data_IF_937477932552
#
_entry.id   IF_937477932552
#
_cell.length_a   1.000
_cell.length_b   1.000
_cell.length_c   1.000
_cell.angle_alpha   90.00
_cell.angle_beta   90.00
_cell.angle_gamma   90.00
#
_symmetry.space_group_name_H-M   'P 1'
#
loop_
_entity.id
_entity.type
_entity.pdbx_description
1 polymer ?
#
# COMPACT_ATOMS: atom_id res chain seq x y z
N UNK A 1 24.67 -12.84 -19.04
CA UNK A 1 23.76 -11.84 -18.99
C UNK A 1 22.99 -11.45 -17.50
N UNK A 2 22.48 -11.64 -17.00
CA UNK A 2 21.63 -11.23 -15.44
C UNK A 2 22.51 -11.79 -14.82
N UNK A 3 23.54 -12.65 -14.24
CA UNK A 3 24.42 -13.50 -13.03
C UNK A 3 25.55 -12.70 -13.17
N UNK A 4 25.64 -12.34 -14.97
CA UNK A 4 27.20 -11.19 -14.56
C UNK A 4 26.47 -9.88 -14.48
N UNK A 5 25.42 -9.11 -14.85
CA UNK A 5 25.28 -7.90 -14.24
C UNK A 5 24.66 -7.92 -12.58
N UNK A 6 24.05 -9.26 -12.16
CA UNK A 6 24.31 -9.00 -10.41
C UNK A 6 25.27 -8.82 -10.12
N UNK A 7 26.78 -9.78 -10.50
CA UNK A 7 28.17 -9.35 -9.84
C UNK A 7 28.62 -7.89 -10.05
N UNK A 8 27.99 -6.70 -10.76
CA UNK A 8 28.60 -6.13 -10.94
C UNK A 8 27.86 -4.73 -10.09
N UNK A 9 27.14 -5.50 -9.25
CA UNK A 9 26.39 -4.77 -8.74
C UNK A 9 27.09 -4.61 -6.68
N UNK A 10 26.67 -3.67 -6.03
CA UNK A 10 26.80 -3.23 -4.35
C UNK A 10 25.44 -3.47 -4.00
N UNK A 11 26.03 -4.80 -3.16
CA UNK A 11 24.63 -5.27 -2.40
C UNK A 11 24.94 -4.17 -0.89
N UNK A 12 23.44 -3.31 -0.64
CA UNK A 12 22.88 -2.17 1.09
C UNK A 12 21.74 -2.84 0.91
N UNK A 13 21.49 -4.35 1.16
CA UNK A 13 20.19 -4.44 1.74
C UNK A 13 19.47 -4.09 2.56
N UNK A 14 18.30 -3.85 3.00
CA UNK A 14 17.15 -2.96 4.08
C UNK A 14 17.60 -3.94 5.39
N UNK A 15 18.04 -3.20 6.44
CA UNK A 15 17.91 -3.82 7.79
C UNK A 15 17.20 -3.17 8.72
N UNK A 16 16.42 -3.68 9.51
CA UNK A 16 15.85 -3.44 10.75
C UNK A 16 16.87 -2.55 11.13
N UNK A 17 17.52 -2.58 11.16
CA UNK A 17 18.29 -0.85 12.23
C UNK A 17 18.25 0.29 10.79
N UNK A 18 17.53 0.08 10.20
CA UNK A 18 17.26 1.26 9.00
C UNK A 18 16.18 2.24 9.80
N UNK A 19 16.30 3.71 9.63
CA UNK A 19 15.38 4.68 10.20
C UNK A 19 14.01 4.75 9.85
N UNK A 20 13.06 4.50 10.63
CA UNK A 20 11.86 4.54 9.75
C UNK A 20 11.18 6.22 9.74
N UNK A 21 11.64 6.16 8.30
CA UNK A 21 11.19 7.62 7.77
C UNK A 21 9.41 7.61 7.96
N UNK A 22 8.62 8.71 8.61
CA UNK A 22 7.26 9.05 8.41
C UNK A 22 6.96 10.08 7.36
N UNK A 23 5.88 9.13 6.03
CA UNK A 23 5.72 9.88 4.73
C UNK A 23 4.07 9.99 5.18
N UNK A 24 3.50 11.13 5.10
CA UNK A 24 2.07 11.19 4.34
C UNK A 24 1.60 9.73 3.62
N UNK A 25 2.11 9.35 2.74
CA UNK A 25 1.79 8.02 1.69
C UNK A 25 3.29 7.62 1.70
N UNK A 26 3.50 6.03 2.30
CA UNK A 26 4.52 5.43 2.13
C UNK A 26 4.37 4.18 1.25
N UNK A 27 5.21 4.30 0.18
CA UNK A 27 5.06 3.46 -0.83
C UNK A 27 6.05 2.07 -0.62
N UNK A 28 5.85 1.22 -0.62
CA UNK A 28 6.59 -0.13 -0.47
C UNK A 28 6.52 -1.45 -1.53
N UNK A 29 7.98 -2.09 -1.53
CA UNK A 29 7.49 -2.82 -2.72
C UNK A 29 8.10 -4.28 -1.86
N UNK A 30 7.65 -5.35 -2.23
CA UNK A 30 7.63 -6.63 -1.82
C UNK A 30 8.30 -7.68 -2.82
N UNK A 31 9.27 -8.25 -2.65
CA UNK A 31 9.55 -9.28 -3.74
C UNK A 31 9.78 -10.85 -2.93
N UNK A 32 9.30 -11.23 -3.36
CA UNK A 32 8.68 -13.25 -2.62
C UNK A 32 9.29 -13.49 -3.74
N UNK A 33 9.90 -14.80 -2.83
CA UNK A 33 10.71 -16.10 -3.49
C UNK A 33 10.66 -17.04 -4.69
N UNK A 34 10.78 -17.41 -5.80
CA UNK A 34 10.28 -17.95 -6.82
C UNK A 34 9.87 -19.30 -5.58
N UNK A 35 8.97 -19.77 -6.24
CA UNK A 35 7.63 -20.98 -5.71
C UNK A 35 8.20 -22.07 -6.24
N UNK A 36 8.18 -22.92 -5.42
CA UNK A 36 8.59 -24.71 -6.29
C UNK A 36 8.19 -24.91 -7.28
N UNK A 37 7.11 -24.33 -7.50
CA UNK A 37 6.55 -24.70 -8.92
C UNK A 37 7.28 -23.78 -10.02
N UNK A 38 7.50 -22.55 -9.91
CA UNK A 38 8.12 -22.05 -10.85
C UNK A 38 9.91 -22.66 -10.95
N UNK A 39 10.32 -22.70 -9.73
CA UNK A 39 11.70 -23.36 -9.80
C UNK A 39 12.25 -24.63 -10.69
N UNK A 40 10.98 -25.63 -10.48
CA UNK A 40 10.86 -27.16 -11.43
C UNK A 40 10.49 -26.63 -12.79
N UNK A 41 9.52 -25.58 -12.95
CA UNK A 41 9.66 -24.88 -14.33
C UNK A 41 10.82 -24.36 -14.91
N UNK A 42 11.83 -23.72 -14.22
CA UNK A 42 13.39 -23.67 -14.65
C UNK A 42 12.86 -21.55 -14.81
N UNK A 43 11.97 -21.23 -14.16
CA UNK A 43 11.63 -20.09 -14.36
C UNK A 43 12.60 -18.71 -13.98
N UNK A 44 13.19 -18.07 -14.48
CA UNK A 44 14.17 -17.19 -14.43
C UNK A 44 13.95 -16.23 -13.43
N UNK A 45 14.58 -15.56 -12.48
CA UNK A 45 14.38 -14.51 -11.51
C UNK A 45 14.83 -13.36 -12.12
N UNK A 46 14.05 -12.68 -12.70
CA UNK A 46 14.28 -11.06 -13.51
C UNK A 46 14.66 -9.83 -12.52
N UNK A 47 14.21 -9.47 -10.95
CA UNK A 47 14.26 -8.91 -10.32
C UNK A 47 15.21 -9.00 -9.24
N UNK A 48 15.50 -7.81 -8.93
CA UNK A 48 17.12 -7.85 -8.06
C UNK A 48 16.83 -6.38 -7.50
N UNK A 49 17.13 -6.71 -5.94
CA UNK A 49 16.91 -5.24 -5.08
C UNK A 49 18.28 -5.15 -4.67
N UNK A 50 19.16 -4.53 -5.45
CA UNK A 50 20.69 -4.31 -4.88
C UNK A 50 20.90 -3.72 -3.31
N UNK A 51 19.28 -2.52 -3.06
CA UNK A 51 19.19 -1.50 -1.89
C UNK A 51 18.38 -1.45 -1.40
N UNK A 52 18.18 -1.15 -0.14
CA UNK A 52 16.66 -0.76 0.39
C UNK A 52 15.43 -0.03 0.10
N UNK A 53 15.73 0.85 -1.35
CA UNK A 53 14.84 1.64 -1.74
C UNK A 53 14.74 1.19 -2.95
N UNK A 54 16.10 0.79 -4.12
CA UNK A 54 16.08 0.03 -5.34
C UNK A 54 15.48 -1.09 -5.75
N UNK A 55 15.09 -1.21 -6.63
CA UNK A 55 13.79 -2.33 -7.18
C UNK A 55 14.50 -2.52 -9.10
N UNK A 56 15.15 -3.41 -9.40
CA UNK A 56 15.66 -3.36 -10.70
C UNK A 56 14.59 -4.66 -11.21
N UNK A 57 14.70 -4.70 -12.34
CA UNK A 57 13.89 -5.06 -13.38
C UNK A 57 14.85 -5.56 -14.59
N UNK A 58 15.01 -6.81 -14.67
CA UNK A 58 15.90 -7.01 -15.83
C UNK A 58 15.22 -7.63 -17.18
N UNK A 59 14.13 -6.52 -18.06
CA UNK A 59 13.19 -7.46 -18.71
C UNK A 59 13.77 -7.86 -20.47
N UNK A 60 13.68 -8.98 -20.44
CA UNK A 60 14.70 -9.88 -21.54
C UNK A 60 13.66 -9.04 -22.80
N UNK A 61 14.37 -8.65 -23.72
CA UNK A 61 14.03 -7.94 -25.25
C UNK A 61 14.56 -8.74 -26.55
N UNK A 62 14.57 -8.27 -27.43
CA UNK A 62 14.91 -8.70 -28.95
C UNK A 62 15.07 -7.25 -29.79
N UNK A 63 16.27 -7.44 -29.98
CA UNK A 63 16.73 -6.12 -31.21
C UNK A 63 15.51 -6.30 -32.75
N UNK A 64 15.64 -5.96 -33.72
CA UNK A 64 15.42 -6.22 -34.67
C UNK A 64 16.36 -7.21 -35.45
N UNK A 65 17.21 -7.12 -35.41
CA UNK A 65 18.29 -8.71 -35.93
C UNK A 65 18.13 -9.72 -34.71
N UNK A 66 17.14 -10.01 -33.80
CA UNK A 66 16.52 -10.82 -33.19
C UNK A 66 18.32 -11.35 -31.71
N UNK A 67 18.88 -10.37 -31.91
CA UNK A 67 20.04 -10.73 -30.88
C UNK A 67 19.27 -10.09 -29.43
N UNK A 68 19.25 -11.14 -28.49
CA UNK A 68 18.90 -11.02 -27.19
C UNK A 68 19.87 -9.59 -26.19
N UNK A 69 19.16 -8.75 -25.75
CA UNK A 69 19.54 -7.95 -24.85
C UNK A 69 18.70 -7.59 -23.16
N UNK A 70 19.31 -7.37 -22.40
CA UNK A 70 18.67 -6.68 -20.66
C UNK A 70 18.24 -5.37 -21.26
N UNK A 71 16.86 -5.13 -20.74
CA UNK A 71 16.51 -3.77 -20.01
C UNK A 71 16.52 -3.77 -18.95
N UNK A 72 17.76 -2.95 -18.51
CA UNK A 72 17.25 -2.79 -16.93
C UNK A 72 16.18 -1.38 -16.67
N UNK A 73 15.26 -1.74 -15.81
CA UNK A 73 14.84 -0.84 -15.59
C UNK A 73 15.13 -0.54 -14.16
N UNK A 74 15.02 0.60 -13.38
CA UNK A 74 15.15 1.46 -12.13
C UNK A 74 14.01 1.92 -11.87
N UNK A 75 13.56 1.61 -10.72
CA UNK A 75 12.53 1.57 -9.65
C UNK A 75 12.70 2.35 -8.34
N UNK A 76 12.62 3.17 -7.71
CA UNK A 76 12.60 3.77 -6.01
C UNK A 76 11.74 3.73 -5.41
N UNK A 77 11.94 3.39 -4.28
CA UNK A 77 10.52 3.48 -3.03
C UNK A 77 11.11 3.85 -2.07
N UNK A 78 10.03 4.24 -0.95
CA UNK A 78 10.71 4.06 0.59
C UNK A 78 10.93 3.28 0.49
N UNK A 79 10.67 1.78 0.72
CA UNK A 79 11.55 0.60 1.14
C UNK A 79 10.99 -0.54 0.11
N UNK A 80 12.47 -1.46 -0.02
CA UNK A 80 12.41 -2.56 -0.94
C UNK A 80 13.15 -3.87 -0.10
N UNK A 81 11.63 -4.47 0.26
CA UNK A 81 11.51 -6.09 0.48
C UNK A 81 12.36 -6.74 -0.40
N UNK A 82 13.47 -7.59 0.44
CA UNK A 82 13.91 -8.81 -0.73
C UNK A 82 13.51 -10.07 0.12
N UNK A 83 13.48 -11.13 -1.29
CA UNK A 83 13.16 -12.28 -0.87
C UNK A 83 13.17 -12.90 0.40
N UNK A 84 13.97 -12.64 1.55
CA UNK A 84 14.91 -12.86 2.60
C UNK A 84 13.94 -12.69 3.78
N UNK A 85 13.21 -11.34 3.69
CA UNK A 85 12.12 -10.31 4.33
C UNK A 85 11.52 -11.24 4.75
N UNK A 86 10.79 -11.27 6.32
CA UNK A 86 10.03 -12.17 6.76
C UNK A 86 8.25 -11.13 6.68
N UNK A 87 6.98 -11.61 7.29
CA UNK A 87 6.07 -10.31 7.59
C UNK A 87 6.01 -9.86 8.67
N UNK A 88 7.22 -10.17 10.03
CA UNK A 88 7.48 -9.20 10.77
C UNK A 88 8.16 -8.34 10.63
N UNK A 89 9.22 -8.13 9.68
CA UNK A 89 10.26 -7.29 9.74
C UNK A 89 9.10 -6.11 8.18
N UNK A 90 8.63 -6.77 7.61
CA UNK A 90 8.24 -5.65 6.38
C UNK A 90 7.10 -5.13 7.33
N UNK A 91 6.46 -5.48 8.54
CA UNK A 91 5.23 -5.27 9.08
C UNK A 91 5.95 -3.65 9.99
N UNK A 92 6.83 -3.91 10.38
CA UNK A 92 8.04 -3.18 11.25
C UNK A 92 7.94 -1.60 10.52
N UNK A 93 8.45 -1.87 9.31
CA UNK A 93 8.99 -0.80 8.41
C UNK A 93 7.63 -0.05 7.40
N UNK A 94 6.43 -0.93 7.46
CA UNK A 94 5.46 -0.28 6.67
C UNK A 94 4.31 0.11 7.39
N UNK A 95 3.20 -1.22 8.19
CA UNK A 95 2.31 -0.97 9.04
C UNK A 95 2.49 -0.58 10.32
N UNK A 96 3.16 -0.90 10.68
CA UNK A 96 3.81 -0.74 12.65
C UNK A 96 3.58 1.10 12.70
N UNK A 97 4.44 1.97 12.25
CA UNK A 97 4.16 3.21 12.23
C UNK A 97 3.13 3.71 12.26
N UNK A 98 1.70 2.98 11.54
CA UNK A 98 0.47 3.62 11.44
C UNK A 98 0.13 3.41 12.73
N UNK A 99 0.07 2.38 13.45
CA UNK A 99 -0.83 2.38 14.74
C UNK A 99 -0.52 3.18 15.33
N UNK A 100 0.50 3.82 15.74
CA UNK A 100 0.55 4.61 16.76
C UNK A 100 -0.63 6.43 16.45
N UNK A 101 -1.13 6.77 14.87
CA UNK A 101 -1.66 7.38 14.10
C UNK A 101 -3.22 7.38 14.74
N UNK A 102 -3.64 5.97 14.64
CA UNK A 102 -4.64 5.81 14.93
C UNK A 102 -5.08 6.36 16.71
N UNK A 103 -4.17 5.95 17.93
CA UNK A 103 -4.33 6.60 18.88
C UNK A 103 -4.13 8.13 18.49
N UNK A 104 -3.14 8.57 18.11
CA UNK A 104 -3.38 10.26 18.25
C UNK A 104 -4.58 10.88 17.10
N UNK A 105 -5.75 10.22 17.24
CA UNK A 105 -7.33 10.67 16.33
C UNK A 105 -7.23 10.44 15.27
N UNK A 106 -6.16 9.53 14.49
CA UNK A 106 -6.17 9.93 12.78
C UNK A 106 -6.78 8.23 12.77
N UNK A 107 -6.62 8.58 10.88
CA UNK A 107 -7.16 7.39 10.10
C UNK A 107 -5.79 6.86 9.26
N UNK A 108 -5.52 5.53 9.66
CA UNK A 108 -4.85 4.60 8.94
C UNK A 108 -5.14 3.96 8.05
N UNK A 109 -4.26 3.63 6.43
CA UNK A 109 -4.49 2.78 6.02
C UNK A 109 -3.25 2.10 5.32
N UNK A 110 -3.51 0.59 5.60
CA UNK A 110 -2.50 -0.25 4.85
C UNK A 110 -2.91 -0.94 3.46
N UNK A 111 -2.50 -1.28 2.33
CA UNK A 111 -3.00 -1.94 1.33
C UNK A 111 -1.99 -2.82 0.55
N UNK A 112 -2.47 -4.14 0.23
CA UNK A 112 -1.70 -5.07 -0.44
C UNK A 112 -2.37 -4.81 -1.69
N UNK A 113 -0.90 -4.44 -3.20
CA UNK A 113 -1.55 -4.34 -4.00
C UNK A 113 -0.37 -5.28 -5.00
N UNK A 114 -1.02 -5.73 -5.99
CA UNK A 114 0.00 -6.63 -6.84
C UNK A 114 -0.50 -7.64 -7.50
N UNK A 115 0.18 -8.62 -8.65
CA UNK A 115 -0.80 -9.43 -9.31
C UNK A 115 -1.49 -10.94 -8.17
N UNK A 116 -2.25 -11.67 -8.52
CA UNK A 116 -2.98 -13.00 -8.15
C UNK A 116 -1.23 -14.01 -8.30
N UNK A 117 -1.09 -13.87 -7.08
CA UNK A 117 0.44 -15.14 -6.43
C UNK A 117 0.82 -14.42 -6.03
N UNK A 118 1.35 -13.10 -6.07
CA UNK A 118 2.28 -12.34 -5.76
C UNK A 118 2.85 -12.30 -4.12
N UNK A 119 1.76 -12.53 -3.63
CA UNK A 119 1.61 -12.69 -1.52
C UNK A 119 1.12 -11.79 -0.85
N UNK A 120 0.34 -11.24 -1.50
CA UNK A 120 -0.63 -10.17 -0.96
C UNK A 120 -1.61 -10.38 0.25
N UNK A 121 -2.08 -12.04 0.05
CA UNK A 121 -2.89 -12.32 1.04
C UNK A 121 -2.23 -13.02 2.44
N UNK A 122 -0.41 -13.53 2.00
CA UNK A 122 0.16 -13.88 2.96
C UNK A 122 0.57 -13.01 3.61
N UNK A 123 1.12 -12.12 3.03
CA UNK A 123 1.58 -10.66 3.95
C UNK A 123 0.50 -10.20 4.90
N UNK A 124 -0.94 -10.36 4.35
CA UNK A 124 -1.72 -9.90 4.93
C UNK A 124 -2.53 -10.60 6.30
N UNK A 125 -2.52 -11.73 6.21
CA UNK A 125 -3.02 -12.89 6.79
C UNK A 125 -2.10 -13.74 7.33
N UNK A 126 -1.06 -13.75 6.74
CA UNK A 126 0.05 -14.63 7.07
C UNK A 126 0.37 -15.61 7.10
N UNK A 127 1.70 -16.70 6.97
CA UNK A 127 2.08 -17.83 6.31
C UNK A 127 1.03 -18.78 6.09
N UNK A 128 1.22 -19.67 5.26
CA UNK A 128 0.43 -20.96 4.33
C UNK A 128 1.73 -21.83 5.20
N UNK A 129 0.90 -22.90 5.60
CA UNK A 129 1.70 -23.95 5.81
C UNK A 129 0.81 -25.48 5.18
N UNK A 130 0.55 -25.52 4.34
CA UNK A 130 0.38 -26.62 3.75
C UNK A 130 -1.49 -25.95 3.05
N UNK A 131 -2.51 -26.59 3.75
CA UNK A 131 -3.73 -26.08 3.79
C UNK A 131 -4.29 -25.15 5.19
N UNK A 132 -3.36 -24.86 5.84
CA UNK A 132 -3.61 -24.56 7.10
C UNK A 132 -2.78 -22.68 7.33
N UNK A 133 -3.44 -22.29 7.66
CA UNK A 133 -2.76 -20.47 7.70
C UNK A 133 -2.96 -20.09 9.15
N UNK A 134 -1.30 -19.81 9.44
CA UNK A 134 -1.07 -19.51 10.40
C UNK A 134 -1.26 -17.44 10.66
N UNK A 135 -2.27 -17.02 10.95
CA UNK A 135 -2.77 -15.78 10.97
C UNK A 135 -2.42 -14.80 11.98
N UNK A 136 -1.66 -15.68 12.89
CA UNK A 136 -0.44 -14.78 14.10
C UNK A 136 0.74 -14.23 13.09
N UNK A 137 1.07 -14.36 12.13
CA UNK A 137 2.17 -14.01 11.29
C UNK A 137 1.67 -13.17 10.22
N UNK A 138 0.24 -12.14 10.19
CA UNK A 138 -0.11 -11.72 9.36
C UNK A 138 0.24 -10.01 9.53
N UNK A 139 -0.34 -9.17 9.01
CA UNK A 139 -0.03 -8.06 8.99
C UNK A 139 -0.92 -7.32 10.15
N UNK A 140 -2.20 -8.25 10.16
CA UNK A 140 -3.62 -8.56 10.34
C UNK A 140 -3.28 -8.03 11.99
N UNK A 141 -2.92 -9.39 12.83
CA UNK A 141 -2.67 -9.90 13.84
C UNK A 141 -1.50 -8.88 14.70
N UNK A 142 -0.15 -9.09 13.61
CA UNK A 142 1.10 -8.15 14.16
C UNK A 142 0.27 -6.64 14.48
N UNK A 143 -0.43 -6.04 13.40
CA UNK A 143 -0.44 -4.66 14.18
C UNK A 143 -2.08 -4.70 15.13
N UNK A 144 -2.78 -6.10 15.46
CA UNK A 144 -3.84 -5.81 16.57
C UNK A 144 -2.61 -5.81 17.96
N UNK A 145 -1.75 -6.77 17.84
CA UNK A 145 -0.74 -7.14 18.70
C UNK A 145 -0.06 -5.80 19.39
N UNK A 146 0.68 -4.89 18.33
CA UNK A 146 1.37 -3.71 18.82
C UNK A 146 -0.48 -2.60 19.36
N UNK A 147 -1.44 -2.93 18.70
CA UNK A 147 -2.22 -1.52 19.35
C UNK A 147 -2.78 -2.27 20.64
N UNK A 148 -2.96 -3.44 21.27
CA UNK A 148 -3.07 -4.04 22.59
C UNK A 148 -1.87 -3.41 23.19
N UNK A 149 -0.59 -3.60 23.03
CA UNK A 149 0.62 -3.28 23.89
C UNK A 149 0.48 -1.45 23.82
N UNK A 150 0.01 -0.84 22.74
CA UNK A 150 0.08 0.59 23.05
C UNK A 150 -1.36 1.56 24.29
N UNK A 151 -2.48 0.36 24.02
CA UNK A 151 -2.84 0.25 25.48
C UNK A 151 -2.43 0.79 26.55
N UNK A 152 -1.79 -0.31 26.44
CA UNK A 152 -1.07 -0.92 28.25
C UNK A 152 0.36 0.67 27.97
N UNK A 153 0.35 1.31 27.29
CA UNK A 153 1.49 2.27 27.64
C UNK A 153 1.05 3.47 28.70
N UNK A 154 1.41 4.18 29.63
CA UNK A 154 0.85 5.28 30.54
C UNK A 154 0.52 6.67 29.58
N UNK A 155 0.74 6.67 28.92
CA UNK A 155 0.53 8.02 27.47
C UNK A 155 -0.73 7.70 26.95
N UNK A 156 -1.85 6.50 26.85
CA UNK A 156 -2.73 6.18 26.13
C UNK A 156 -3.61 5.57 27.23
N UNK A 157 -2.89 4.64 28.35
CA UNK A 157 -4.06 4.44 29.45
C UNK A 157 -5.27 5.03 29.77
N UNK A 158 -4.89 6.32 30.16
CA UNK A 158 -5.86 7.34 30.45
C UNK A 158 -7.47 7.49 29.55
N UNK A 159 -6.94 7.49 28.10
CA UNK A 159 -7.90 7.03 27.21
C UNK A 159 -9.32 6.40 27.81
N UNK A 160 -9.17 5.63 28.34
CA UNK A 160 -10.40 4.40 28.33
C UNK A 160 -11.00 3.65 26.70
N UNK A 161 -9.77 3.71 25.98
CA UNK A 161 -9.99 3.22 24.56
C UNK A 161 -10.54 1.34 24.66
N UNK A 162 -11.86 1.48 23.73
CA UNK A 162 -12.09 -0.12 23.15
C UNK A 162 -11.65 -0.29 22.26
N UNK A 163 -11.49 -1.67 22.00
CA UNK A 163 -10.89 -2.19 20.82
C UNK A 163 -11.65 -2.87 20.16
N UNK A 164 -12.51 -2.42 18.43
CA UNK A 164 -13.47 -3.09 17.78
C UNK A 164 -12.84 -3.31 16.33
N UNK A 165 -12.92 -4.33 16.29
CA UNK A 165 -12.77 -5.28 14.82
C UNK A 165 -14.09 -5.02 13.37
N UNK A 166 -13.68 -5.19 12.57
CA UNK A 166 -15.20 -5.44 11.37
C UNK A 166 -14.17 -6.01 10.01
N UNK A 167 -14.52 -6.72 9.48
CA UNK A 167 -13.86 -7.89 8.64
C UNK A 167 -14.99 -7.72 7.38
N UNK A 168 -15.08 -7.17 5.89
CA UNK A 168 -15.64 -7.19 5.14
C UNK A 168 -14.98 -7.51 3.92
N UNK A 169 -16.01 -7.87 2.61
CA UNK A 169 -15.28 -8.03 1.12
C UNK A 169 -16.03 -7.19 0.18
N UNK A 170 -15.61 -6.70 -0.68
CA UNK A 170 -15.77 -5.71 -1.64
C UNK A 170 -16.05 -6.63 -2.89
N UNK A 171 -16.97 -7.34 -3.53
CA UNK A 171 -17.32 -8.32 -4.36
C UNK A 171 -18.44 -7.88 -5.63
N UNK A 172 -17.55 -7.77 -6.92
CA UNK A 172 -18.13 -7.28 -8.05
C UNK A 172 -19.35 -6.16 -7.33
N UNK A 173 -18.20 -5.54 -7.34
CA UNK A 173 -19.46 -4.10 -7.13
C UNK A 173 -20.39 -3.69 -5.87
N UNK A 174 -20.48 -4.64 -4.86
CA UNK A 174 -21.25 -4.78 -4.15
C UNK A 174 -20.22 -4.91 -2.55
N UNK A 175 -20.59 -4.98 -1.32
CA UNK A 175 -19.96 -5.45 -0.03
C UNK A 175 -20.79 -6.32 0.85
N UNK A 176 -19.99 -7.70 1.76
CA UNK A 176 -20.48 -7.87 2.18
C UNK A 176 -19.91 -8.25 4.03
N UNK A 177 -20.29 -8.74 4.61
CA UNK A 177 -19.51 -7.99 5.76
C UNK A 177 -19.57 -9.70 6.05
N UNK A 178 -18.24 -9.90 6.49
CA UNK A 178 -17.49 -11.29 7.05
C UNK A 178 -17.53 -11.63 7.96
N UNK A 179 -18.21 -10.84 9.18
CA UNK A 179 -17.83 -11.60 10.46
C UNK A 179 -19.63 -11.96 10.72
N UNK A 180 -20.46 -11.54 9.48
CA UNK A 180 -22.01 -11.90 9.72
C UNK A 180 -22.87 -12.15 8.16
N UNK A 181 -22.04 -13.68 8.29
CA UNK A 181 -22.48 -14.37 7.18
C UNK A 181 -22.48 -14.15 5.77
N UNK A 182 -21.66 -13.27 5.26
CA UNK A 182 -21.83 -12.31 4.23
C UNK A 182 -23.18 -11.85 4.09
N UNK A 183 -23.62 -11.29 4.82
CA UNK A 183 -24.60 -9.86 4.79
C UNK A 183 -24.42 -9.19 4.01
N UNK A 184 -25.20 -9.08 3.18
CA UNK A 184 -24.90 -7.22 2.10
C UNK A 184 -25.28 -6.14 2.60
N UNK A 185 -24.19 -5.66 2.74
CA UNK A 185 -24.12 -4.17 2.84
C UNK A 185 -24.55 -3.09 1.90
N UNK A 186 -25.18 -1.56 2.89
CA UNK A 186 -25.14 -0.83 1.73
C UNK A 186 -23.82 0.49 2.47
N UNK A 187 -23.86 0.88 1.52
CA UNK A 187 -22.40 2.26 1.32
C UNK A 187 -23.13 3.66 1.48
N UNK A 188 -23.82 4.22 2.05
CA UNK A 188 -24.15 5.51 2.36
C UNK A 188 -23.41 6.66 2.73
N UNK A 189 -23.44 8.28 2.02
CA UNK A 189 -22.92 8.78 2.84
C UNK A 189 -23.94 10.07 3.04
N UNK A 190 -23.55 10.63 4.53
CA UNK A 190 -24.16 11.47 4.92
C UNK A 190 -24.15 12.82 4.59
N UNK A 191 -24.48 13.77 5.30
CA UNK A 191 -24.76 15.23 5.08
C UNK A 191 -23.36 16.09 5.02
N UNK A 192 -22.63 15.52 5.52
CA UNK A 192 -20.86 15.60 6.29
C UNK A 192 -19.63 15.11 4.80
N UNK A 193 -20.54 14.42 3.72
CA UNK A 193 -19.74 14.04 3.12
C UNK A 193 -18.95 12.52 3.76
N UNK A 194 -19.42 12.15 4.87
CA UNK A 194 -18.40 10.82 5.67
C UNK A 194 -19.14 9.25 5.13
N UNK A 195 -18.40 8.46 4.24
CA UNK A 195 -18.98 7.44 4.24
C UNK A 195 -19.15 6.43 5.36
N UNK A 196 -20.65 6.18 5.34
CA UNK A 196 -21.13 5.07 6.24
C UNK A 196 -21.06 3.56 5.56
N UNK A 197 -20.88 2.55 6.13
CA UNK A 197 -21.16 1.41 5.75
C UNK A 197 -22.29 0.86 6.86
N UNK A 198 -23.64 1.21 6.02
CA UNK A 198 -24.81 0.58 7.40
C UNK A 198 -24.89 -0.70 7.48
N UNK A 199 -25.01 -1.49 8.31
CA UNK A 199 -25.20 -2.72 8.76
C UNK A 199 -23.83 -3.73 9.37
N UNK A 200 -22.94 -2.76 8.74
CA UNK A 200 -21.52 -3.46 9.05
C UNK A 200 -21.53 -4.03 10.81
N UNK A 201 -21.11 -4.88 11.09
CA UNK A 201 -20.86 -5.41 12.81
C UNK A 201 -19.51 -5.10 12.75
N UNK A 202 -19.28 -4.63 14.14
CA UNK A 202 -18.44 -4.15 15.23
C UNK A 202 -18.48 -5.17 16.18
N UNK A 203 -17.25 -5.80 16.26
CA UNK A 203 -17.03 -7.26 17.23
C UNK A 203 -15.93 -6.45 18.20
N UNK A 204 -16.39 -6.59 19.33
CA UNK A 204 -15.28 -5.62 20.52
C UNK A 204 -14.54 -7.03 20.80
N UNK A 205 -13.04 -7.11 20.80
CA UNK A 205 -12.07 -7.72 21.48
C UNK A 205 -11.37 -7.54 22.70
N UNK A 206 -10.67 -8.39 23.01
CA UNK A 206 -10.41 -8.44 24.51
C UNK A 206 -8.84 -8.70 24.37
N UNK A 207 -8.35 -9.26 23.31
CA UNK A 207 -7.05 -10.17 23.13
C UNK A 207 -6.28 -10.21 21.54
N UNK A 208 -5.35 -10.40 21.01
CA UNK A 208 -4.44 -11.00 19.69
C UNK A 208 -5.71 -12.20 19.20
N UNK A 209 -6.17 -13.24 20.25
CA UNK A 209 -5.99 -14.54 19.88
C UNK A 209 -7.93 -14.19 19.74
N UNK A 210 -8.39 -13.44 20.06
CA UNK A 210 -9.81 -13.28 19.36
C UNK A 210 -9.85 -12.27 17.87
N UNK A 211 -9.30 -11.75 17.62
CA UNK A 211 -8.66 -10.96 16.56
C UNK A 211 -8.28 -12.66 15.50
N UNK A 212 -7.58 -12.82 15.72
CA UNK A 212 -7.35 -14.47 14.70
C UNK A 212 -8.52 -15.34 14.82
N UNK A 213 -9.22 -15.48 15.89
CA UNK A 213 -10.43 -16.11 15.49
C UNK A 213 -11.36 -15.23 14.74
N UNK A 214 -11.77 -13.69 14.73
CA UNK A 214 -12.39 -13.39 13.36
C UNK A 214 -11.98 -13.52 12.45
N UNK A 215 -10.28 -13.22 12.64
CA UNK A 215 -10.11 -12.95 10.53
C UNK A 215 -9.97 -14.70 10.35
N UNK A 216 -10.32 -16.12 10.59
CA UNK A 216 -10.11 -17.44 10.43
C UNK A 216 -12.05 -16.89 10.33
N UNK A 217 -12.63 -16.93 10.99
CA UNK A 217 -14.20 -16.67 10.68
C UNK A 217 -14.47 -16.03 9.42
N UNK A 218 -13.95 -14.90 9.03
CA UNK A 218 -13.80 -14.05 8.41
C UNK A 218 -13.55 -14.84 6.84
N UNK A 219 -12.59 -15.22 6.79
CA UNK A 219 -11.50 -16.20 5.55
C UNK A 219 -12.27 -17.01 5.37
N UNK A 220 -13.22 -17.99 6.27
CA UNK A 220 -14.11 -19.14 6.00
C UNK A 220 -15.44 -18.38 5.14
N UNK A 221 -15.54 -17.30 5.39
CA UNK A 221 -16.90 -16.64 4.81
C UNK A 221 -16.91 -16.13 3.41
N UNK A 222 -15.34 -16.08 3.16
CA UNK A 222 -15.01 -15.34 1.95
C UNK A 222 -15.13 -15.80 0.93
N UNK A 223 -15.29 -15.48 0.07
CA UNK A 223 -15.87 -15.74 -1.50
C UNK A 223 -14.76 -16.95 -2.37
N UNK A 224 -15.58 -18.09 -2.01
CA UNK A 224 -14.54 -19.19 -2.65
C UNK A 224 -15.65 -19.93 -3.56
N UNK A 225 -15.00 -19.18 -4.92
CA UNK A 225 -15.33 -19.93 -6.27
C UNK A 225 -15.00 -21.48 -5.42
N UNK A 226 -15.96 -22.08 -6.31
CA UNK A 226 -15.46 -23.91 -6.63
C UNK A 226 -14.02 -23.69 -7.70
N UNK A 227 -12.69 -23.83 -7.36
CA UNK A 227 -12.01 -24.54 -8.17
C UNK A 227 -10.57 -24.10 -7.82
N UNK A 228 -9.36 -24.17 -7.15
CA UNK A 228 -7.91 -24.40 -6.61
C UNK A 228 -7.82 -23.50 -5.12
N UNK A 229 -6.87 -23.93 -4.65
CA UNK A 229 -6.47 -23.27 -3.94
C UNK A 229 -5.57 -21.86 -3.44
N UNK A 230 -5.00 -21.59 -5.25
CA UNK A 230 -4.86 -20.28 -5.01
C UNK A 230 -5.27 -19.49 -6.19
N UNK A 231 -6.94 -19.27 -6.19
CA UNK A 231 -7.64 -18.43 -6.37
C UNK A 231 -8.52 -18.20 -5.80
N UNK A 232 -8.53 -17.88 -4.88
CA UNK A 232 -9.70 -17.36 -3.82
C UNK A 232 -9.57 -16.20 -3.47
N UNK A 233 -8.32 -15.51 -3.02
CA UNK A 233 -8.10 -14.35 -2.69
C UNK A 233 -8.21 -13.14 -3.90
N UNK A 234 -7.95 -13.96 -4.91
CA UNK A 234 -7.98 -12.72 -6.29
C UNK A 234 -8.76 -12.12 -6.64
N UNK A 235 -9.84 -12.48 -6.25
CA UNK A 235 -11.47 -11.79 -6.60
C UNK A 235 -12.11 -10.94 -6.22
N UNK A 236 -12.12 -10.88 -5.12
CA UNK A 236 -12.36 -9.69 -3.81
C UNK A 236 -11.16 -8.78 -3.13
N UNK A 237 -11.82 -7.78 -2.88
CA UNK A 237 -11.04 -6.82 -2.00
C UNK A 237 -12.02 -7.04 -0.65
N UNK A 238 -10.99 -7.69 0.18
CA UNK A 238 -10.51 -8.19 1.93
C UNK A 238 -10.26 -6.58 2.19
N UNK A 239 -11.23 -5.43 3.38
CA UNK A 239 -11.04 -5.08 4.24
C UNK A 239 -11.50 -5.48 6.10
N UNK A 240 -9.92 -5.02 6.59
CA UNK A 240 -10.10 -5.64 8.03
C UNK A 240 -9.84 -4.26 8.61
N UNK A 241 -10.72 -4.27 9.68
CA UNK A 241 -10.38 -2.62 10.64
C UNK A 241 -10.51 -2.88 11.69
N UNK A 242 -9.34 -2.37 12.40
CA UNK A 242 -9.41 -2.28 13.57
C UNK A 242 -9.60 -0.93 14.11
N UNK A 243 -10.59 -0.74 15.06
CA UNK A 243 -11.68 0.80 15.62
C UNK A 243 -11.05 0.90 17.02
N UNK A 244 -10.63 1.60 16.91
CA UNK A 244 -10.82 2.23 18.85
C UNK A 244 -12.04 3.78 18.84
N UNK A 245 -12.53 3.05 19.65
CA UNK A 245 -13.29 4.35 20.65
C UNK A 245 -13.11 4.41 21.83
N UNK A 246 -13.69 5.85 21.81
CA UNK A 246 -13.45 6.41 23.65
C UNK A 246 -14.88 6.52 23.40
N UNK A 247 -15.88 5.64 24.93
CA UNK A 247 -17.29 6.00 25.29
C UNK A 247 -17.86 6.22 23.91
N UNK A 248 -17.95 5.09 23.17
CA UNK A 248 -18.64 4.78 22.07
C UNK A 248 -18.32 5.98 20.65
N UNK A 249 -17.47 6.96 20.71
CA UNK A 249 -17.41 7.63 19.77
C UNK A 249 -16.08 7.43 19.09
N UNK A 250 -15.99 7.39 18.04
CA UNK A 250 -14.52 7.05 17.30
C UNK A 250 -13.77 7.58 17.64
N UNK A 251 -12.53 6.96 17.89
CA UNK A 251 -11.16 7.66 17.99
C UNK A 251 -10.35 7.91 17.03
N UNK A 252 -9.76 6.08 16.21
CA UNK A 252 -9.20 6.41 15.28
C UNK A 252 -9.57 5.24 14.86
N UNK A 253 -9.09 4.98 13.23
CA UNK A 253 -9.18 3.85 12.82
C UNK A 253 -8.13 3.27 11.42
N UNK A 254 -7.92 2.45 11.51
CA UNK A 254 -6.80 1.20 10.98
C UNK A 254 -7.02 0.45 10.01
N UNK A 255 -7.70 0.17 8.87
CA UNK A 255 -7.80 0.01 7.56
C UNK A 255 -7.09 -1.29 7.33
N UNK A 256 -6.94 -1.95 7.24
CA UNK A 256 -5.62 -2.99 6.41
C UNK A 256 -6.65 -3.86 5.41
N UNK A 257 -6.02 -4.13 4.19
CA UNK A 257 -7.19 -4.16 3.07
C UNK A 257 -6.00 -5.14 2.41
N UNK A 258 -6.40 -6.11 1.73
CA UNK A 258 -5.91 -7.07 0.73
C UNK A 258 -6.76 -7.14 -0.21
N UNK A 259 -6.28 -6.42 -1.36
CA UNK A 259 -7.18 -6.20 -2.74
C UNK A 259 -6.60 -6.89 -3.31
N UNK A 260 -7.25 -7.44 -4.32
CA UNK A 260 -7.98 -8.59 -5.42
C UNK A 260 -6.65 -8.42 -6.74
N UNK A 261 -6.18 -9.45 -7.41
CA UNK A 261 -5.75 -9.39 -8.19
C UNK A 261 -5.72 -7.72 -9.51
N UNK A 262 -4.19 -7.97 -10.26
CA UNK A 262 -4.26 -6.74 -10.90
C UNK A 262 -3.96 -7.14 -12.24
N UNK A 263 -4.38 -8.94 -12.98
CA UNK A 263 -3.78 -9.34 -14.03
C UNK A 263 -5.13 -8.76 -14.70
N UNK A 264 -4.94 -8.65 -16.12
CA UNK A 264 -5.76 -8.16 -17.19
C UNK A 264 -6.41 -9.08 -17.52
N UNK A 265 -7.55 -8.21 -18.33
CA UNK A 265 -8.74 -9.13 -18.88
C UNK A 265 -7.94 -10.14 -20.01
N UNK A 266 -7.28 -9.87 -20.60
CA UNK A 266 -6.46 -10.62 -21.64
C UNK A 266 -6.07 -12.53 -20.76
N UNK A 267 -5.85 -12.21 -19.82
CA UNK A 267 -5.34 -13.66 -19.06
C UNK A 267 -6.51 -14.07 -18.92
N UNK A 268 -7.70 -13.47 -19.02
CA UNK A 268 -8.97 -14.28 -18.44
C UNK A 268 -10.38 -14.82 -19.64
N UNK A 269 -9.35 -14.10 -20.76
CA UNK A 269 -10.25 -13.82 -22.27
C UNK A 269 -11.63 -15.44 -22.36
N UNK A 270 -10.56 -16.84 -21.90
CA UNK A 270 -10.80 -18.07 -21.95
C UNK A 270 -11.47 -18.30 -21.23
N UNK A 271 -12.05 -17.40 -20.00
CA UNK A 271 -12.66 -17.95 -18.69
C UNK A 271 -14.62 -17.55 -18.89
N UNK A 272 -15.21 -18.57 -17.96
CA UNK A 272 -16.86 -18.24 -18.45
C UNK A 272 -17.21 -16.82 -17.69
N UNK A 273 -18.38 -16.89 -18.52
CA UNK A 273 -18.94 -15.66 -18.40
C UNK A 273 -18.47 -14.97 -16.82
N UNK A 274 -19.16 -15.61 -15.86
CA UNK A 274 -18.90 -15.22 -14.72
C UNK A 274 -17.61 -14.50 -14.08
N UNK A 275 -16.02 -15.42 -14.45
CA UNK A 275 -15.26 -15.32 -14.51
C UNK A 275 -14.70 -13.99 -14.97
N UNK A 276 -15.10 -13.59 -15.85
CA UNK A 276 -14.99 -12.23 -16.80
C UNK A 276 -15.58 -11.09 -16.12
N UNK A 277 -16.87 -11.29 -16.06
CA UNK A 277 -17.18 -10.31 -14.92
C UNK A 277 -16.90 -9.64 -14.11
N UNK A 278 -16.09 -11.03 -13.37
CA UNK A 278 -15.31 -10.47 -11.94
C UNK A 278 -14.17 -9.87 -12.16
N UNK A 279 -13.88 -10.17 -13.26
CA UNK A 279 -12.51 -9.98 -13.61
C UNK A 279 -12.21 -7.81 -13.83
N UNK A 280 -13.39 -7.85 -14.84
CA UNK A 280 -14.14 -6.12 -15.13
C UNK A 280 -14.24 -5.63 -13.79
N UNK A 281 -14.83 -6.07 -13.11
CA UNK A 281 -14.90 -5.20 -11.81
C UNK A 281 -14.13 -5.22 -10.72
N UNK A 282 -13.23 -6.17 -10.66
CA UNK A 282 -12.09 -6.00 -10.40
C UNK A 282 -10.89 -5.11 -10.90
N UNK A 283 -10.64 -5.41 -12.01
CA UNK A 283 -10.11 -4.01 -12.81
C UNK A 283 -11.11 -2.56 -12.80
N UNK A 284 -12.38 -1.93 -12.76
CA UNK A 284 -12.96 -0.90 -12.86
C UNK A 284 -12.24 -0.39 -11.23
N UNK A 285 -12.22 -0.95 -10.43
CA UNK A 285 -12.01 -0.92 -9.22
C UNK A 285 -10.95 -0.47 -8.90
N UNK A 286 -10.21 -1.02 -9.60
CA UNK A 286 -8.35 -0.67 -9.36
C UNK A 286 -7.80 0.41 -10.26
N UNK A 287 -8.54 0.73 -11.26
CA UNK A 287 -8.56 1.87 -11.77
C UNK A 287 -8.95 3.29 -11.59
N UNK A 288 -9.83 2.47 -10.58
CA UNK A 288 -11.04 4.19 -9.80
C UNK A 288 -9.75 4.48 -8.75
N UNK A 289 -9.18 3.18 -8.39
CA UNK A 289 -8.43 3.66 -7.14
C UNK A 289 -7.05 4.32 -7.94
N UNK A 290 -6.37 3.77 -8.86
CA UNK A 290 -5.73 4.54 -9.90
C UNK A 290 -5.61 6.10 -10.16
N UNK A 291 -6.95 6.52 -10.51
CA UNK A 291 -7.39 7.79 -10.50
C UNK A 291 -7.47 8.71 -9.40
N UNK A 292 -7.73 7.91 -8.38
CA UNK A 292 -8.19 8.59 -7.32
C UNK A 292 -6.82 8.97 -6.51
N UNK A 293 -5.71 8.18 -6.92
CA UNK A 293 -4.59 8.53 -6.25
C UNK A 293 -3.70 9.58 -8.00
N UNK A 294 -4.04 9.39 -8.39
CA UNK A 294 -3.72 10.59 -9.63
C UNK A 294 -3.69 11.89 -9.51
N UNK A 295 -4.97 11.72 -9.22
CA UNK A 295 -5.68 13.17 -8.83
C UNK A 295 -5.65 13.73 -7.56
N UNK A 296 -5.08 12.86 -6.66
CA UNK A 296 -4.71 13.45 -5.14
C UNK A 296 -2.70 14.68 -5.57
N UNK A 297 -2.47 13.58 -6.42
CA UNK A 297 -0.97 13.81 -6.44
C UNK A 297 -0.66 15.55 -7.22
N UNK A 298 -1.86 15.23 -8.16
CA UNK A 298 -1.81 16.71 -8.98
C UNK A 298 -3.14 17.94 -8.67
N UNK A 299 -2.76 18.11 -7.29
CA UNK A 299 -4.18 18.72 -6.34
C UNK A 299 -5.30 19.12 -7.35
N UNK A 300 -6.08 18.34 -7.98
CA UNK A 300 -7.06 18.80 -8.98
C UNK A 300 -8.36 18.54 -7.98
N UNK A 301 -8.82 19.64 -8.30
CA UNK A 301 -10.32 20.11 -7.38
C UNK A 301 -11.20 18.98 -6.94
N UNK A 302 -11.45 18.03 -8.15
CA UNK A 302 -11.92 17.12 -7.79
C UNK A 302 -11.10 15.61 -8.20
N UNK A 303 -11.66 14.62 -6.93
CA UNK A 303 -11.12 13.36 -7.12
C UNK A 303 -12.45 12.37 -7.02
N UNK A 304 -12.53 11.19 -7.83
CA UNK A 304 -13.48 10.74 -8.38
C UNK A 304 -13.65 9.56 -7.64
N UNK A 305 -13.68 9.80 -6.26
CA UNK A 305 -14.22 8.44 -4.95
C UNK A 305 -14.90 7.99 -4.82
N UNK A 306 -16.36 8.38 -6.42
CA UNK A 306 -17.83 7.71 -6.10
C UNK A 306 -17.74 6.60 -7.51
N UNK A 307 -16.59 6.38 -8.53
CA UNK A 307 -16.12 5.75 -9.28
C UNK A 307 -16.23 3.94 -9.07
N UNK A 308 -15.88 3.95 -7.59
CA UNK A 308 -15.75 2.80 -7.12
C UNK A 308 -16.55 2.37 -5.73
N UNK A 309 -16.96 1.34 -5.54
CA UNK A 309 -16.99 1.36 -3.43
C UNK A 309 -15.81 1.07 -3.15
N UNK A 310 -14.33 0.46 -3.68
CA UNK A 310 -13.75 0.37 -3.10
C UNK A 310 -13.05 1.54 -2.85
N UNK A 311 -12.86 3.06 -3.47
CA UNK A 311 -12.55 4.01 -3.60
C UNK A 311 -13.50 5.04 -2.39
N UNK A 312 -14.81 4.87 -2.58
CA UNK A 312 -16.00 5.37 -1.33
C UNK A 312 -15.21 4.71 -0.10
N UNK A 313 -15.18 3.56 0.55
CA UNK A 313 -14.99 3.40 1.65
C UNK A 313 -13.16 3.73 1.78
N UNK A 314 -12.25 3.77 0.76
CA UNK A 314 -10.67 4.02 1.24
C UNK A 314 -11.06 5.94 0.96
N UNK A 315 -12.29 6.69 0.83
CA UNK A 315 -12.30 8.42 1.13
C UNK A 315 -11.64 9.05 1.80
N UNK A 316 -11.83 9.20 3.04
CA UNK A 316 -11.52 9.18 4.45
C UNK A 316 -10.32 9.24 4.80
N UNK A 317 -9.16 7.82 4.13
CA UNK A 317 -8.27 7.45 4.26
C UNK A 317 -7.04 8.54 3.49
N UNK A 318 -7.40 8.91 2.39
CA UNK A 318 -6.79 9.85 1.58
C UNK A 318 -6.89 11.23 1.65
N UNK A 319 -8.22 11.68 1.94
CA UNK A 319 -8.61 13.14 2.18
C UNK A 319 -8.78 13.70 3.78
N UNK A 320 -8.36 12.33 4.72
CA UNK A 320 -8.29 12.74 6.48
C UNK A 320 -7.68 14.23 6.14
N UNK A 321 -7.41 15.17 7.06
CA UNK A 321 -6.28 15.84 7.63
C UNK A 321 -5.00 15.36 8.19
N UNK A 322 -5.67 14.53 9.14
CA UNK A 322 -5.02 13.29 9.91
C UNK A 322 -5.19 11.64 9.53
N UNK A 323 -4.49 11.80 7.92
CA UNK A 323 -4.41 10.44 7.54
C UNK A 323 -3.71 10.11 6.96
N UNK A 324 -2.87 8.48 7.15
CA UNK A 324 -2.01 8.00 6.67
C UNK A 324 -1.99 6.92 5.94
N UNK A 325 -1.43 7.04 5.04
CA UNK A 325 -1.36 5.55 4.46
C UNK A 325 -0.08 4.92 4.18
N UNK A 326 -0.28 3.34 3.90
CA UNK A 326 1.20 2.85 3.19
C UNK A 326 0.36 1.84 2.37
N UNK A 327 0.93 2.09 1.09
CA UNK A 327 0.62 0.86 0.25
C UNK A 327 1.97 -0.07 -0.39
N UNK A 328 1.92 -1.61 0.06
CA UNK A 328 2.23 -2.94 0.18
C UNK A 328 2.58 -3.01 -1.41
N UNK A 329 3.52 -2.77 -2.13
CA UNK A 329 3.52 -3.25 -3.62
C UNK A 329 4.38 -5.10 -4.03
N UNK A 330 3.08 -5.72 -3.89
CA UNK A 330 3.66 -7.34 -4.38
C UNK A 330 4.42 -7.79 -5.60
N UNK A 331 4.94 -7.69 -5.31
CA UNK A 331 6.14 -8.40 -7.21
C UNK A 331 6.65 -9.55 -7.11
N UNK A 332 6.12 -10.68 -8.05
CA UNK A 332 6.03 -11.92 -8.78
C UNK A 332 7.55 -12.15 -9.39
N UNK A 333 8.84 -12.93 -8.63
CA UNK A 333 9.89 -12.27 -9.73
C UNK A 333 10.09 -13.41 -10.80
N UNK A 334 9.69 -14.37 -11.10
CA UNK A 334 9.64 -14.99 -12.94
C UNK A 334 9.54 -14.28 -13.71
N UNK A 335 10.15 -14.49 -14.45
CA UNK A 335 10.14 -13.89 -15.67
C UNK A 335 8.68 -14.01 -16.95
N UNK A 336 8.29 -15.34 -16.45
CA UNK A 336 6.62 -15.26 -17.15
C UNK A 336 5.60 -14.02 -16.77
N UNK A 337 6.15 -13.32 -14.93
CA UNK A 337 5.63 -12.50 -14.33
C UNK A 337 6.19 -11.21 -14.99
N UNK A 338 6.75 -10.97 -15.56
CA UNK A 338 8.10 -9.61 -15.58
C UNK A 338 6.86 -8.33 -15.78
N UNK A 339 5.91 -8.43 -17.21
CA UNK A 339 5.18 -7.85 -17.43
C UNK A 339 3.63 -7.03 -16.47
N UNK A 340 3.49 -8.25 -15.81
CA UNK A 340 2.05 -7.56 -14.37
C UNK A 340 3.41 -7.37 -13.29
N UNK A 341 4.84 -7.56 -13.14
CA UNK A 341 5.82 -6.77 -12.55
C UNK A 341 5.70 -5.59 -12.57
N UNK A 342 6.36 -5.23 -13.86
CA UNK A 342 6.39 -4.12 -14.66
C UNK A 342 5.24 -3.01 -13.88
N UNK A 343 3.83 -3.42 -14.63
CA UNK A 343 3.07 -2.62 -14.24
C UNK A 343 2.56 -2.41 -12.92
N UNK A 344 2.37 -3.17 -11.99
CA UNK A 344 2.62 -3.06 -10.33
C UNK A 344 3.44 -2.13 -10.14
N UNK A 345 4.70 -1.93 -11.01
CA UNK A 345 5.84 -1.57 -9.86
C UNK A 345 5.93 0.44 -10.69
N UNK A 346 5.37 0.43 -11.94
CA UNK A 346 4.61 2.01 -12.49
C UNK A 346 3.64 2.56 -11.95
N UNK A 347 2.59 1.53 -11.35
CA UNK A 347 1.39 1.87 -10.51
C UNK A 347 2.30 2.56 -9.09
N UNK A 348 2.84 1.64 -8.50
CA UNK A 348 3.59 1.86 -6.99
C UNK A 348 4.39 3.33 -7.12
N UNK A 349 4.81 3.59 -8.20
CA UNK A 349 6.02 4.46 -8.54
C UNK A 349 5.12 6.21 -8.42
N UNK A 350 4.00 6.14 -9.50
CA UNK A 350 3.31 7.00 -9.68
C UNK A 350 2.32 7.88 -8.18
N UNK A 351 2.61 6.67 -7.38
CA UNK A 351 1.37 6.73 -6.01
C UNK A 351 2.69 7.66 -4.67
N UNK A 352 4.43 7.56 -5.14
CA UNK A 352 4.79 8.54 -4.47
C UNK A 352 4.67 9.74 -4.64
N UNK A 353 4.36 10.56 -5.79
CA UNK A 353 3.90 11.76 -6.37
C UNK A 353 2.72 11.90 -5.71
N UNK A 354 1.53 11.31 -4.90
CA UNK A 354 0.57 12.25 -3.75
C UNK A 354 0.99 12.66 -2.92
N UNK A 355 2.29 13.16 -2.66
CA UNK A 355 2.45 14.30 -1.75
C UNK A 355 2.62 15.99 -3.07
N UNK A 356 1.45 16.66 -2.50
CA UNK A 356 1.94 18.34 -3.86
C UNK A 356 3.16 18.58 -2.49
N UNK A 357 3.93 19.75 -3.48
CA UNK A 357 4.60 20.45 -2.69
C UNK A 357 4.20 21.47 -1.31
N UNK A 358 3.15 21.05 -0.30
CA UNK A 358 2.84 21.73 0.88
C UNK A 358 4.35 21.80 1.57
N UNK A 359 5.42 21.15 1.28
CA UNK A 359 6.39 22.02 2.45
C UNK A 359 7.41 22.55 1.93
N UNK A 360 7.21 23.33 0.73
CA UNK A 360 8.42 24.54 0.13
C UNK A 360 7.75 25.79 0.17
N UNK A 361 6.65 26.21 1.19
CA UNK A 361 6.24 27.28 1.13
C UNK A 361 5.68 27.54 2.52
N UNK A 362 7.29 27.21 3.59
CA UNK A 362 7.36 28.29 4.62
C UNK A 362 7.76 29.33 4.28
N UNK A 363 7.24 30.50 4.04
CA UNK A 363 7.63 31.64 4.26
C UNK A 363 9.20 31.86 5.52
N UNK A 364 9.94 31.88 5.08
CA UNK A 364 10.94 32.16 5.77
C UNK A 364 10.54 33.26 6.79
N UNK A 365 10.31 32.79 7.89
CA UNK A 365 10.09 34.22 9.09
C UNK A 365 11.40 34.57 8.69
N UNK A 366 10.43 36.31 8.98
CA UNK A 366 11.52 37.22 9.07
C UNK A 366 12.01 37.80 10.37
N UNK A 367 13.53 36.98 10.50
CA UNK A 367 14.26 37.38 11.27
C UNK A 367 15.88 37.39 10.46
N UNK A 368 15.95 37.89 9.36
CA UNK A 368 17.44 38.30 9.26
C UNK A 368 17.05 39.70 8.40
N UNK A 369 16.56 40.74 9.02
CA UNK A 369 16.82 42.13 8.70
C UNK A 369 16.70 43.20 9.76
N UNK A 370 18.83 42.72 9.78
CA UNK A 370 19.08 43.92 10.85
C UNK A 370 20.59 43.79 10.47
N UNK A 371 21.56 42.92 9.52
CA UNK A 371 22.83 42.81 9.99
C UNK A 371 23.08 42.86 8.38
N UNK A 372 22.53 43.68 7.00
CA UNK A 372 23.04 43.40 6.03
C UNK A 372 22.43 45.30 5.47
N UNK A 373 22.77 46.24 6.47
CA UNK A 373 22.90 47.20 5.90
C UNK A 373 24.41 47.77 5.72
N UNK A 374 24.94 47.32 6.43
CA UNK A 374 26.63 47.94 6.04
C UNK A 374 26.99 47.09 5.00
N UNK A 375 26.61 46.47 4.12
CA UNK A 375 27.74 45.28 2.95
C UNK A 375 26.87 45.93 1.43
N UNK A 376 25.84 46.93 1.36
CA UNK A 376 25.28 47.61 0.06
C UNK A 376 25.97 49.05 -0.38
N UNK A 377 26.70 49.56 0.84
CA UNK A 377 27.07 50.75 0.72
C UNK A 377 28.72 50.77 0.32
N UNK A 378 29.03 49.25 0.09
CA UNK A 378 30.48 49.43 0.07
C UNK A 378 30.60 48.90 -1.28
N UNK A 379 29.68 48.00 -2.00
CA UNK A 379 29.67 48.23 -3.31
C UNK A 379 29.52 49.02 -4.74
N UNK A 380 28.76 50.15 -4.05
CA UNK A 380 28.41 50.81 -4.74
C UNK A 380 29.80 52.10 -5.01
N UNK A 381 30.87 51.62 -4.24
CA UNK A 381 31.49 52.65 -4.19
C UNK A 381 33.00 52.33 -5.29
N UNK A 382 32.83 51.15 -5.85
CA UNK A 382 34.31 50.45 -6.86
C UNK A 382 33.69 49.28 -8.09
N UNK A 383 32.29 49.95 -8.61
CA UNK A 383 32.02 50.14 -9.43
C UNK A 383 32.58 49.07 -10.72
N UNK A 384 32.10 48.29 -10.31
CA UNK A 384 32.39 46.79 -10.89
C UNK A 384 30.87 46.18 -11.60
N UNK A 385 30.51 45.93 -12.74
CA UNK A 385 29.91 44.94 -13.31
C UNK A 385 30.09 43.93 -13.87
N UNK A 386 28.14 43.16 -13.02
CA UNK A 386 28.91 41.44 -13.60
C UNK A 386 27.50 41.22 -14.11
N UNK A 387 28.07 40.97 -15.20
CA UNK A 387 26.53 40.05 -16.00
C UNK A 387 25.43 38.45 -15.68
N UNK A 388 24.15 38.90 -15.65
CA UNK A 388 23.62 37.87 -16.31
C UNK A 388 23.00 36.47 -14.66
N UNK A 389 22.14 36.90 -14.53
CA UNK A 389 20.77 36.25 -13.70
C UNK A 389 19.81 36.70 -13.92
N UNK A 390 19.02 36.43 -15.25
CA UNK A 390 17.75 36.76 -15.59
C UNK A 390 17.66 35.46 -16.46
N UNK A 391 16.74 34.67 -16.30
CA UNK A 391 15.60 33.83 -16.73
C UNK A 391 15.42 32.52 -15.81
N UNK A 392 14.23 32.80 -15.39
CA UNK A 392 12.66 31.64 -15.52
C UNK A 392 11.98 31.97 -14.22
N UNK A 393 11.06 32.84 -14.89
CA UNK A 393 9.87 32.63 -13.77
C UNK A 393 8.73 32.89 -15.14
N UNK A 394 8.40 32.05 -15.84
CA UNK A 394 7.18 31.90 -16.38
C UNK A 394 7.30 30.67 -16.91
N UNK A 395 6.63 29.54 -16.65
CA UNK A 395 5.68 28.75 -16.98
C UNK A 395 4.60 27.92 -15.60
#
# INVERSE_FOLDING_TARGET
>A
MIKEFRATLDYRPLSVADPVEVHKICVCVRKRPLSKMEKTKKEVDVITLPSKNVVLVHEPKLKVDLTKYLENQSFRFDYAFNENVNNEEVYRLSAGPLVQTIFERGMATCFAYGQTGSGKTHTMGGDFSGKTQDFSKGIYALATQDVFLLLQQPRYKDLNLTVFVTFFEIYSGKVFDLLNKKAKLRILEDNKQQVQIVGLQEQEVFSVDDVILMIDVGNSHRTSGQTSVNNNSSRSHAVFQIILRRHKKLHGQFSLIDLAGNERGADTSSADRQTRMEGAEINKSLLALKECIRALGHNNIYTPFRASKLTLVLRDSFIGENSRTCMIAMISPGLNSCEHTLNTLRYSDRTLYIIPLVLSLKPAETEVLSENQEMVETYDRFGLDVPQVRFMVSY
#
